data_IF_294274556833
#
_entry.id   IF_294274556833
#
_cell.length_a   1.000
_cell.length_b   1.000
_cell.length_c   1.000
_cell.angle_alpha   90.00
_cell.angle_beta   90.00
_cell.angle_gamma   90.00
#
_symmetry.space_group_name_H-M   'P 1'
#
loop_
_entity.id
_entity.type
_entity.pdbx_description
1 polymer ?
#
# COMPACT_ATOMS: atom_id res chain seq x y z
N UNK A 1 24.55 -52.62 -36.15
CA UNK A 1 23.28 -52.87 -35.86
C UNK A 1 22.80 -52.44 -34.39
N UNK A 2 23.98 -52.81 -33.54
CA UNK A 2 23.71 -52.43 -32.33
C UNK A 2 23.91 -50.79 -31.84
N UNK A 3 24.67 -49.90 -32.30
CA UNK A 3 24.54 -48.24 -32.31
C UNK A 3 23.31 -47.87 -32.47
N UNK A 4 22.50 -48.11 -33.49
CA UNK A 4 21.42 -47.06 -34.12
C UNK A 4 20.45 -47.13 -33.05
N UNK A 5 19.98 -48.41 -32.22
CA UNK A 5 18.95 -48.37 -31.61
C UNK A 5 19.18 -47.62 -29.90
N UNK A 6 20.51 -47.66 -29.74
CA UNK A 6 20.94 -46.56 -28.76
C UNK A 6 21.20 -45.09 -29.06
N UNK A 7 21.47 -44.60 -30.44
CA UNK A 7 21.00 -43.07 -30.93
C UNK A 7 19.56 -42.86 -30.95
N UNK A 8 18.92 -43.57 -31.28
CA UNK A 8 17.31 -43.75 -31.22
C UNK A 8 16.26 -43.47 -30.00
N UNK A 9 16.71 -44.36 -28.90
CA UNK A 9 16.41 -43.92 -27.85
C UNK A 9 17.23 -42.62 -26.85
N UNK A 10 18.05 -42.51 -27.37
CA UNK A 10 18.32 -41.20 -26.62
C UNK A 10 17.63 -39.98 -27.40
N UNK A 11 17.58 -40.17 -28.55
CA UNK A 11 16.78 -39.00 -29.11
C UNK A 11 14.88 -38.96 -28.94
N UNK A 12 14.60 -40.18 -28.17
CA UNK A 12 13.35 -40.39 -27.74
C UNK A 12 13.67 -39.69 -26.92
N UNK A 13 14.07 -40.07 -25.72
CA UNK A 13 14.10 -39.21 -24.18
C UNK A 13 14.45 -38.07 -24.39
N UNK A 14 15.38 -37.52 -25.07
CA UNK A 14 15.42 -35.67 -25.42
C UNK A 14 13.98 -35.00 -25.82
N UNK A 15 13.49 -35.59 -26.67
CA UNK A 15 12.44 -35.26 -27.48
C UNK A 15 10.96 -35.35 -26.49
N UNK A 16 11.27 -36.41 -25.60
CA UNK A 16 10.29 -36.24 -24.33
C UNK A 16 10.40 -35.82 -23.16
N UNK A 17 11.56 -35.20 -23.59
CA UNK A 17 12.47 -34.32 -21.77
C UNK A 17 11.50 -33.23 -22.50
N UNK A 18 12.15 -32.44 -23.67
CA UNK A 18 11.62 -31.32 -24.52
C UNK A 18 10.17 -31.24 -24.42
N UNK A 19 9.60 -31.89 -24.69
CA UNK A 19 7.77 -32.55 -25.03
C UNK A 19 7.51 -31.92 -23.43
N UNK A 20 7.83 -32.70 -22.39
CA UNK A 20 7.28 -32.29 -20.97
C UNK A 20 8.09 -30.96 -20.23
N UNK A 21 8.97 -30.46 -20.84
CA UNK A 21 9.64 -28.89 -20.44
C UNK A 21 8.71 -28.42 -21.20
N UNK A 22 8.61 -28.14 -21.89
CA UNK A 22 7.04 -26.98 -22.64
C UNK A 22 5.89 -27.20 -22.11
N UNK A 23 5.38 -28.30 -21.72
CA UNK A 23 4.29 -28.38 -21.16
C UNK A 23 4.16 -28.28 -19.72
N UNK A 24 5.43 -28.24 -18.95
CA UNK A 24 5.53 -27.78 -17.38
C UNK A 24 4.99 -26.47 -17.37
N UNK A 25 4.12 -26.22 -16.11
CA UNK A 25 3.76 -24.85 -15.77
C UNK A 25 5.13 -23.96 -15.96
N UNK A 26 4.83 -23.28 -15.67
CA UNK A 26 6.33 -21.64 -16.04
C UNK A 26 5.80 -21.83 -14.46
N UNK A 27 6.76 -21.52 -13.34
CA UNK A 27 6.73 -21.29 -11.99
C UNK A 27 6.02 -19.68 -11.58
N UNK A 28 5.11 -19.62 -11.19
CA UNK A 28 4.45 -18.42 -10.89
C UNK A 28 5.30 -17.44 -10.67
N UNK A 29 5.61 -16.39 -11.09
CA UNK A 29 6.47 -15.38 -10.39
C UNK A 29 6.03 -14.68 -9.33
N UNK A 30 6.00 -14.71 -8.35
CA UNK A 30 5.46 -14.12 -7.52
C UNK A 30 5.94 -12.65 -7.72
N UNK A 31 4.55 -12.22 -7.40
CA UNK A 31 5.05 -10.27 -7.76
C UNK A 31 5.65 -9.76 -6.52
N UNK A 32 6.69 -9.31 -6.44
CA UNK A 32 7.85 -8.59 -5.48
C UNK A 32 6.90 -7.59 -4.63
N UNK A 33 7.19 -8.24 -3.83
CA UNK A 33 6.52 -7.17 -2.43
C UNK A 33 7.42 -6.71 -1.33
N UNK A 34 7.67 -5.34 -0.76
CA UNK A 34 8.35 -4.88 0.03
C UNK A 34 7.48 -4.28 1.32
N UNK A 35 8.08 -4.26 2.50
CA UNK A 35 7.17 -3.86 3.65
C UNK A 35 7.78 -2.66 4.19
N UNK A 36 6.32 -1.94 4.10
CA UNK A 36 6.25 -0.43 4.42
C UNK A 36 5.30 -0.29 5.78
N UNK A 37 5.30 0.86 6.54
CA UNK A 37 4.58 1.73 7.73
C UNK A 37 3.08 2.37 7.72
N UNK A 38 1.87 1.50 8.23
CA UNK A 38 1.23 2.56 8.16
C UNK A 38 0.75 2.58 9.59
N UNK A 39 0.49 4.10 9.78
CA UNK A 39 0.25 4.84 11.24
C UNK A 39 -1.21 4.60 11.21
N UNK A 40 -1.21 4.04 12.46
CA UNK A 40 -2.69 3.52 12.77
C UNK A 40 -2.62 4.50 14.82
N UNK A 41 -3.76 4.28 15.10
CA UNK A 41 -4.07 4.84 16.31
C UNK A 41 -4.40 3.85 17.64
N UNK A 42 -3.82 4.06 18.64
CA UNK A 42 -4.04 3.83 19.64
C UNK A 42 -4.46 4.52 20.90
N UNK A 43 -5.80 4.36 21.23
CA UNK A 43 -6.34 5.50 22.68
C UNK A 43 -6.11 5.58 23.81
N UNK A 44 -5.05 6.05 24.25
CA UNK A 44 -5.21 6.90 25.82
C UNK A 44 -5.66 6.71 26.58
N UNK A 45 -5.73 7.29 28.23
CA UNK A 45 -6.74 7.71 29.19
C UNK A 45 -7.08 9.08 28.62
N UNK A 46 -6.01 9.82 28.10
CA UNK A 46 -6.55 11.38 28.11
C UNK A 46 -5.55 11.37 26.71
N UNK A 47 -5.19 11.11 25.66
CA UNK A 47 -5.07 11.36 24.33
C UNK A 47 -4.81 10.16 23.42
N UNK A 48 -3.85 10.01 22.19
CA UNK A 48 -4.12 8.84 21.17
C UNK A 48 -2.59 8.74 21.08
N UNK A 49 -1.71 7.63 21.05
CA UNK A 49 -0.84 7.43 20.29
C UNK A 49 -0.75 7.02 19.22
N UNK A 50 0.39 7.17 18.22
CA UNK A 50 0.66 6.53 16.95
C UNK A 50 1.50 5.13 16.92
N UNK A 51 0.93 3.77 15.94
CA UNK A 51 1.58 2.80 16.67
C UNK A 51 1.94 2.47 14.62
N UNK A 52 3.12 2.82 14.45
CA UNK A 52 3.47 1.60 13.12
C UNK A 52 3.01 0.43 12.90
N UNK A 53 2.58 0.15 12.07
CA UNK A 53 2.16 -1.38 11.58
C UNK A 53 2.63 -1.74 10.16
N UNK A 54 3.42 -2.69 10.13
CA UNK A 54 3.82 -3.42 8.93
C UNK A 54 2.70 -3.77 7.48
N UNK A 55 2.93 -3.74 6.58
CA UNK A 55 1.87 -3.71 5.35
C UNK A 55 3.14 -4.13 4.39
N UNK A 56 2.80 -4.80 3.66
CA UNK A 56 3.66 -5.51 1.94
C UNK A 56 2.70 -4.77 1.13
N UNK A 57 3.37 -4.39 0.04
CA UNK A 57 3.06 -3.37 -1.12
C UNK A 57 3.71 -3.55 -2.25
N UNK A 58 3.35 -4.21 -3.15
CA UNK A 58 4.22 -4.08 -4.75
C UNK A 58 5.47 -3.25 -4.49
N UNK A 59 6.37 -3.63 -5.24
CA UNK A 59 7.88 -3.15 -5.05
C UNK A 59 7.65 -2.05 -6.34
N UNK A 60 7.75 -0.86 -6.11
CA UNK A 60 7.88 0.13 -6.92
C UNK A 60 9.20 1.35 -7.20
N UNK A 61 9.93 1.85 -8.15
CA UNK A 61 10.84 2.69 -7.88
C UNK A 61 10.47 3.80 -8.11
N UNK A 62 9.20 4.08 -8.11
CA UNK A 62 8.27 5.36 -8.07
C UNK A 62 7.77 5.68 -6.93
N UNK A 63 8.14 6.93 -6.21
CA UNK A 63 7.96 7.06 -4.91
C UNK A 63 6.30 7.81 -4.94
N UNK A 64 5.85 8.04 -5.77
CA UNK A 64 4.07 8.64 -5.76
C UNK A 64 3.59 7.07 -6.04
N UNK A 65 3.77 5.80 -6.60
CA UNK A 65 3.19 4.83 -7.16
C UNK A 65 3.21 4.50 -5.27
N UNK A 66 4.62 3.86 -4.88
CA UNK A 66 5.03 3.66 -3.38
C UNK A 66 3.89 4.30 -2.18
N UNK A 67 3.56 5.22 -2.10
CA UNK A 67 3.30 6.11 -1.45
C UNK A 67 1.52 6.10 -1.23
N UNK A 68 1.17 6.22 -2.63
CA UNK A 68 -0.37 5.63 -3.07
C UNK A 68 -0.56 4.29 -2.54
N UNK A 69 0.50 3.32 -2.55
CA UNK A 69 -0.01 2.06 -2.63
C UNK A 69 -0.12 2.40 -0.92
N UNK A 70 0.68 2.42 -0.15
CA UNK A 70 0.64 2.36 1.43
C UNK A 70 -0.47 3.73 1.62
N UNK A 71 -1.02 4.29 1.47
CA UNK A 71 -1.80 4.97 1.64
C UNK A 71 -3.24 4.40 1.90
N UNK A 72 -3.16 3.68 0.57
CA UNK A 72 -4.47 2.77 -0.04
C UNK A 72 -4.60 1.39 1.29
N UNK A 73 -3.20 0.71 2.17
CA UNK A 73 -3.43 -0.08 2.88
C UNK A 73 -4.02 0.73 4.20
N UNK A 74 -3.11 1.97 4.36
CA UNK A 74 -3.64 2.49 5.40
C UNK A 74 -5.29 2.95 5.30
N UNK A 75 -6.16 3.34 4.84
CA UNK A 75 -7.72 3.59 4.48
C UNK A 75 -8.19 2.13 4.86
N UNK A 76 -7.59 1.10 4.25
CA UNK A 76 -8.50 0.23 4.90
C UNK A 76 -8.38 -0.36 6.49
N UNK A 77 -7.63 0.22 7.06
CA UNK A 77 -7.79 0.18 8.43
C UNK A 77 -6.93 -1.31 9.24
N UNK A 78 -7.28 -1.00 9.97
CA UNK A 78 -6.16 -2.37 11.11
C UNK A 78 -7.19 -3.91 10.79
N UNK A 79 -6.45 -4.79 11.15
CA UNK A 79 -6.91 -6.03 10.73
C UNK A 79 -7.89 -6.62 11.84
N UNK A 80 -8.47 -7.51 12.16
CA UNK A 80 -9.37 -8.00 13.08
C UNK A 80 -8.44 -8.12 14.39
N UNK A 81 -7.40 -8.59 14.41
CA UNK A 81 -6.15 -8.79 15.27
C UNK A 81 -5.80 -7.90 15.93
N UNK A 82 -5.72 -6.99 15.07
CA UNK A 82 -4.89 -5.23 15.54
C UNK A 82 -5.91 -4.28 16.20
N UNK A 83 -7.22 -4.94 15.95
CA UNK A 83 -8.63 -4.35 16.62
C UNK A 83 -8.34 -4.90 18.17
N UNK A 84 -8.28 -6.20 18.02
CA UNK A 84 -8.08 -6.77 19.23
C UNK A 84 -7.06 -6.15 20.21
N UNK A 85 -6.24 -5.73 20.17
CA UNK A 85 -5.15 -5.26 20.59
C UNK A 85 -4.92 -3.45 20.95
N UNK A 86 -6.42 -3.20 20.48
CA UNK A 86 -6.94 -1.67 20.78
C UNK A 86 -6.36 -0.57 19.42
N UNK A 87 -6.20 -1.26 18.54
CA UNK A 87 -5.39 -0.51 17.27
C UNK A 87 -6.83 0.18 16.74
N UNK A 88 -6.76 1.86 16.47
CA UNK A 88 -7.56 2.01 15.55
C UNK A 88 -7.58 2.48 14.72
N UNK A 89 -8.48 3.23 13.37
CA UNK A 89 -8.72 4.01 12.29
C UNK A 89 -9.64 4.74 13.00
N UNK A 90 -9.18 6.27 12.30
CA UNK A 90 -10.26 7.53 12.37
C UNK A 90 -11.20 7.54 11.16
N UNK A 91 -10.29 7.08 9.73
CA UNK A 91 -11.21 7.30 8.34
C UNK A 91 -12.72 6.41 8.37
N UNK A 92 -13.55 7.28 7.39
CA UNK A 92 -14.36 7.01 7.32
C UNK A 92 -14.37 5.26 6.52
N UNK A 93 -15.61 4.63 6.53
CA UNK A 93 -15.19 3.43 6.12
C UNK A 93 -15.79 3.60 4.30
N UNK A 94 -14.94 2.77 3.63
CA UNK A 94 -15.26 3.25 2.19
C UNK A 94 -14.61 3.96 1.44
N UNK A 95 -13.35 4.61 2.62
CA UNK A 95 -12.37 5.50 1.77
C UNK A 95 -11.69 5.10 0.97
N UNK A 96 -10.89 5.85 0.09
CA UNK A 96 -10.17 5.35 -1.45
C UNK A 96 -9.52 6.88 -1.49
N UNK A 97 -8.02 6.01 -1.38
CA UNK A 97 -6.87 6.72 -2.29
C UNK A 97 -6.75 6.81 -3.43
N UNK A 98 -7.33 7.90 -4.35
CA UNK A 98 -6.86 8.09 -5.90
C UNK A 98 -5.99 8.44 -6.08
N UNK A 99 -5.31 9.39 -5.62
CA UNK A 99 -3.86 9.68 -6.41
C UNK A 99 -2.91 10.13 -4.87
N UNK A 100 -1.80 10.14 -5.31
CA UNK A 100 -0.66 10.85 -4.41
C UNK A 100 0.76 11.79 -5.43
N UNK A 101 1.25 12.85 -5.25
CA UNK A 101 1.73 13.33 -6.08
C UNK A 101 2.69 14.71 -5.16
N UNK A 102 3.79 13.96 -5.26
CA UNK A 102 5.29 15.33 -4.53
C UNK A 102 5.64 15.95 -6.01
N UNK A 103 5.30 17.44 -5.61
CA UNK A 103 6.24 18.44 -6.37
C UNK A 103 6.11 19.62 -5.67
N UNK A 104 7.19 20.33 -6.06
CA UNK A 104 7.59 21.71 -5.44
C UNK A 104 7.01 21.79 -4.21
N UNK A 105 7.38 20.50 -3.17
CA UNK A 105 7.33 20.92 -1.81
C UNK A 105 5.94 20.36 -1.34
N UNK A 106 5.17 20.41 -2.15
CA UNK A 106 4.43 19.61 -1.69
C UNK A 106 3.56 18.72 -2.29
N UNK A 107 2.92 17.66 -1.15
CA UNK A 107 2.27 15.94 -1.01
C UNK A 107 0.94 17.05 -1.37
N UNK A 108 0.31 16.36 -2.65
CA UNK A 108 -1.37 16.37 -2.61
C UNK A 108 -1.51 15.13 -2.63
N UNK A 109 -2.81 14.96 -1.99
CA UNK A 109 -3.30 13.46 -1.55
C UNK A 109 -5.05 13.87 -2.03
N UNK A 110 -5.32 12.96 -3.25
CA UNK A 110 -7.08 12.96 -3.18
C UNK A 110 -7.20 11.54 -2.76
N UNK A 111 -8.69 12.22 -2.32
CA UNK A 111 -9.63 10.83 -1.90
C UNK A 111 -10.65 10.50 -2.48
N UNK A 112 -11.80 9.91 -2.26
CA UNK A 112 -13.10 9.60 -2.73
C UNK A 112 -13.63 10.59 -1.45
N UNK A 113 -14.99 10.56 -2.23
CA UNK A 113 -16.31 11.72 -1.70
C UNK A 113 -16.19 11.04 0.27
N UNK A 114 -16.04 9.94 0.25
CA UNK A 114 -16.46 9.64 1.56
C UNK A 114 -15.27 9.98 2.91
N UNK A 115 -14.08 10.56 2.17
CA UNK A 115 -12.90 10.63 3.01
C UNK A 115 -13.36 11.89 4.18
N UNK A 116 -13.92 12.89 3.49
CA UNK A 116 -14.13 13.81 4.60
C UNK A 116 -15.86 14.46 4.60
N UNK A 117 -16.72 12.91 4.42
CA UNK A 117 -17.65 13.14 4.74
C UNK A 117 -18.29 13.13 6.59
N UNK A 118 -18.93 13.84 6.99
CA UNK A 118 -19.34 14.18 8.61
C UNK A 118 -18.05 13.78 9.33
N UNK A 119 -16.42 14.92 9.21
CA UNK A 119 -15.75 15.05 9.68
C UNK A 119 -16.28 15.52 10.85
N UNK A 120 -16.28 15.45 12.25
CA UNK A 120 -16.21 15.94 13.48
C UNK A 120 -15.39 15.79 14.31
N UNK A 121 -15.04 16.70 14.96
CA UNK A 121 -14.08 16.22 16.43
C UNK A 121 -12.44 16.78 16.39
N UNK A 122 -11.98 17.66 16.76
CA UNK A 122 -10.61 17.89 17.10
C UNK A 122 -9.47 16.46 16.62
N UNK A 123 -10.00 15.64 17.77
CA UNK A 123 -8.84 14.57 18.21
C UNK A 123 -9.08 13.47 16.65
N UNK A 124 -10.66 13.19 16.17
CA UNK A 124 -10.38 12.50 14.74
C UNK A 124 -9.78 13.20 13.50
N UNK A 125 -10.17 14.74 13.26
CA UNK A 125 -8.75 15.29 12.10
C UNK A 125 -7.66 15.36 12.81
N UNK A 126 -7.12 15.75 14.05
CA UNK A 126 -5.80 15.25 14.50
C UNK A 126 -5.14 13.85 14.29
N UNK A 127 -5.95 12.62 14.66
CA UNK A 127 -5.92 11.56 14.26
C UNK A 127 -5.52 11.02 12.57
N UNK A 128 -6.55 11.78 11.77
CA UNK A 128 -6.27 11.67 10.39
C UNK A 128 -5.13 12.09 9.87
N UNK A 129 -5.08 13.30 10.01
CA UNK A 129 -3.98 13.82 9.60
C UNK A 129 -2.61 13.59 10.22
N UNK A 130 -2.61 13.04 11.55
CA UNK A 130 -0.92 12.60 11.90
C UNK A 130 -0.66 11.61 11.09
N UNK A 131 -1.55 10.82 11.26
CA UNK A 131 -1.47 9.04 10.23
C UNK A 131 -1.16 9.31 9.03
N UNK A 132 -1.79 10.61 8.46
CA UNK A 132 -1.41 10.53 6.94
C UNK A 132 0.09 11.04 6.42
N UNK A 133 0.83 11.96 7.70
CA UNK A 133 1.45 12.59 7.58
C UNK A 133 3.03 11.68 8.06
N UNK A 134 2.46 10.81 9.16
CA UNK A 134 3.26 9.85 9.54
C UNK A 134 3.75 8.64 8.51
N UNK A 135 2.42 8.49 7.50
CA UNK A 135 2.86 7.18 6.83
C UNK A 135 3.69 7.91 5.55
N UNK A 136 3.21 9.35 5.22
CA UNK A 136 4.09 9.92 3.98
C UNK A 136 5.62 10.22 4.00
N UNK A 137 5.51 10.06 5.30
CA UNK A 137 7.39 11.24 5.93
C UNK A 137 7.94 9.90 5.69
N UNK A 138 7.79 8.58 5.94
CA UNK A 138 8.59 7.35 5.77
C UNK A 138 9.36 7.61 4.44
N UNK A 139 8.92 7.99 3.47
CA UNK A 139 9.35 7.84 2.06
C UNK A 139 10.56 9.07 1.33
N UNK A 140 9.87 10.21 2.27
CA UNK A 140 11.24 11.53 2.38
C UNK A 140 11.27 12.01 3.43
N UNK A 141 12.40 11.84 4.60
CA UNK A 141 12.61 11.81 6.30
C UNK A 141 13.28 13.16 6.27
N UNK A 142 13.55 13.80 5.22
CA UNK A 142 14.64 15.38 5.05
C UNK A 142 14.14 16.20 4.85
N UNK A 143 12.74 16.33 4.26
CA UNK A 143 11.99 17.54 3.48
C UNK A 143 10.64 17.32 4.42
N UNK A 144 10.61 18.73 4.56
CA UNK A 144 9.33 19.04 5.44
C UNK A 144 8.13 19.96 4.32
N UNK A 145 7.11 18.55 4.13
CA UNK A 145 6.35 18.96 2.86
C UNK A 145 5.01 19.67 3.42
N UNK A 146 4.36 20.48 2.61
CA UNK A 146 2.85 21.24 2.69
C UNK A 146 1.96 19.78 2.24
N UNK A 147 1.28 19.48 3.31
CA UNK A 147 0.50 18.70 2.55
C UNK A 147 -1.04 18.85 2.21
N UNK A 148 -1.35 18.93 1.06
CA UNK A 148 -2.73 19.47 0.43
C UNK A 148 -3.95 18.13 0.51
N UNK A 149 -4.86 18.15 0.73
CA UNK A 149 -5.96 16.85 0.72
C UNK A 149 -6.84 17.34 -0.28
N UNK A 150 -7.10 16.80 -1.21
CA UNK A 150 -8.29 16.83 -2.18
C UNK A 150 -8.91 15.86 -2.24
N UNK A 151 -10.05 16.18 -2.95
CA UNK A 151 -11.79 15.08 -2.91
C UNK A 151 -11.89 15.23 -4.67
N UNK A 152 -12.17 14.12 -4.92
CA UNK A 152 -13.13 13.73 -6.78
C UNK A 152 -11.80 14.12 -7.31
N UNK A 153 -10.37 13.76 -7.55
CA UNK A 153 -9.58 14.03 -8.11
C UNK A 153 -9.38 15.63 -8.72
N UNK A 154 -9.25 16.48 -7.08
CA UNK A 154 -8.82 17.73 -7.09
C UNK A 154 -10.12 18.64 -7.34
N UNK A 155 -11.71 17.98 -7.81
CA UNK A 155 -12.80 18.74 -7.25
C UNK A 155 -13.27 19.88 -6.78
N UNK A 156 -12.30 19.29 -4.95
CA UNK A 156 -12.06 20.68 -3.74
C UNK A 156 -11.03 20.13 -3.36
N UNK A 157 -10.84 20.84 -2.36
CA UNK A 157 -9.57 20.33 -1.12
C UNK A 157 -10.91 19.74 -0.17
N UNK A 158 -10.48 19.13 0.80
CA UNK A 158 -11.14 17.95 1.96
C UNK A 158 -11.10 18.89 3.38
N UNK A 159 -12.13 18.67 3.69
CA UNK A 159 -12.81 19.53 5.05
C UNK A 159 -12.15 19.06 5.87
N UNK A 160 -10.50 19.25 6.10
CA UNK A 160 -9.82 18.70 7.17
C UNK A 160 -8.79 20.07 7.29
N UNK A 161 -9.67 21.07 8.25
CA UNK A 161 -8.49 21.74 8.93
C UNK A 161 -7.53 21.56 9.47
N UNK A 162 -6.72 21.48 9.04
CA UNK A 162 -5.19 21.41 9.56
C UNK A 162 -4.76 22.11 10.99
#
# INVERSE_FOLDING_TARGET
MKYVYGILGVAILVLAANWAYQFAPKPVEEPMTQTVFVYYTIPTETDMDFVAVEREVLVSDDRDVLALATLQELVKGPTDSEKAQGIASSFNDETVVNSVKFEDGVVTIDFNETFDMQMGGSMRVRAISQSIRKTVQQFDQTTEYTFKLTVNNGAREAVLEP
#
